data_IF_244348579956
#
_entry.id   IF_244348579956
#
_cell.length_a   1.000
_cell.length_b   1.000
_cell.length_c   1.000
_cell.angle_alpha   90.00
_cell.angle_beta   90.00
_cell.angle_gamma   90.00
#
_symmetry.space_group_name_H-M   'P 1'
#
loop_
_entity.id
_entity.type
_entity.pdbx_description
1 polymer ?
#
# COMPACT_ATOMS: atom_id res chain seq x y z
N UNK A 1 58.41 -57.24 9.52
CA UNK A 1 57.43 -56.90 10.68
C UNK A 1 57.54 -55.95 11.20
N UNK A 2 56.89 -54.71 10.60
CA UNK A 2 56.17 -54.18 11.01
C UNK A 2 55.59 -53.19 12.09
N UNK A 3 56.25 -52.28 11.93
CA UNK A 3 55.88 -51.08 13.18
C UNK A 3 55.08 -50.20 12.82
N UNK A 4 53.57 -50.59 12.19
CA UNK A 4 52.49 -50.17 11.63
C UNK A 4 51.52 -49.49 12.90
N UNK A 5 50.68 -48.51 13.22
CA UNK A 5 49.25 -48.56 13.74
C UNK A 5 49.62 -48.38 15.50
N UNK A 6 50.12 -47.27 15.91
CA UNK A 6 49.58 -46.80 16.96
C UNK A 6 48.56 -45.18 17.34
N UNK A 7 49.02 -44.77 15.87
CA UNK A 7 48.38 -43.62 15.62
C UNK A 7 46.24 -43.38 15.98
N UNK A 8 45.74 -44.11 15.76
CA UNK A 8 44.46 -44.15 15.15
C UNK A 8 43.60 -44.25 16.10
N UNK A 9 43.56 -44.44 17.49
CA UNK A 9 43.35 -44.17 18.55
C UNK A 9 42.54 -42.74 19.46
N UNK A 10 43.74 -41.67 19.45
CA UNK A 10 43.29 -40.36 19.61
C UNK A 10 43.21 -39.25 18.51
N UNK A 11 42.96 -39.65 17.80
CA UNK A 11 42.69 -38.73 16.37
C UNK A 11 40.43 -38.88 16.38
N UNK A 12 40.29 -39.64 16.75
CA UNK A 12 38.69 -39.80 16.43
C UNK A 12 38.04 -38.83 17.07
N UNK A 13 38.44 -38.85 19.17
CA UNK A 13 37.44 -37.67 19.65
C UNK A 13 38.42 -36.36 19.36
N UNK A 14 39.20 -35.71 18.48
CA UNK A 14 40.06 -34.84 18.35
C UNK A 14 39.09 -34.33 17.10
N UNK A 15 38.99 -35.00 15.93
CA UNK A 15 38.13 -34.80 14.91
C UNK A 15 36.63 -34.27 15.09
N UNK A 16 36.03 -35.19 16.14
CA UNK A 16 34.71 -34.44 16.60
C UNK A 16 34.25 -33.60 17.56
N UNK A 17 35.39 -33.26 17.99
CA UNK A 17 35.44 -31.65 19.06
C UNK A 17 35.74 -30.94 17.75
N UNK A 18 36.65 -30.57 16.62
CA UNK A 18 36.49 -29.57 15.70
C UNK A 18 35.45 -29.65 15.11
N UNK A 19 34.35 -30.54 14.65
CA UNK A 19 33.25 -30.99 13.72
C UNK A 19 32.23 -29.94 14.37
N UNK A 20 32.19 -30.40 15.83
CA UNK A 20 31.06 -29.49 16.78
C UNK A 20 31.54 -27.96 16.62
N UNK A 21 32.47 -27.87 17.18
CA UNK A 21 32.98 -26.15 17.01
C UNK A 21 32.60 -25.13 15.69
N UNK A 22 32.47 -26.23 14.71
CA UNK A 22 32.52 -25.39 13.21
C UNK A 22 30.89 -25.35 13.00
N UNK A 23 30.26 -26.92 13.54
CA UNK A 23 28.96 -26.42 13.26
C UNK A 23 27.73 -25.37 14.01
N UNK A 24 28.26 -25.37 15.38
CA UNK A 24 27.91 -24.93 16.17
C UNK A 24 28.16 -23.25 16.05
N UNK A 25 29.75 -22.54 15.17
CA UNK A 25 29.62 -21.28 14.86
C UNK A 25 28.67 -21.03 13.58
N UNK A 26 28.63 -22.10 12.56
CA UNK A 26 27.16 -21.78 11.20
C UNK A 26 26.40 -21.77 11.70
N UNK A 27 25.56 -22.56 12.98
CA UNK A 27 23.82 -21.99 13.57
C UNK A 27 24.15 -20.56 13.91
N UNK A 28 25.25 -20.47 15.05
CA UNK A 28 25.54 -19.02 15.70
C UNK A 28 25.29 -17.89 14.57
N UNK A 29 26.03 -17.79 13.94
CA UNK A 29 26.51 -17.37 12.50
C UNK A 29 25.61 -17.33 11.39
N UNK A 30 24.85 -18.13 11.35
CA UNK A 30 23.56 -17.96 10.44
C UNK A 30 22.53 -17.53 11.23
N UNK A 31 22.10 -17.39 12.46
CA UNK A 31 21.32 -17.31 13.36
C UNK A 31 21.86 -15.10 13.41
N UNK A 32 22.95 -15.22 13.56
CA UNK A 32 23.27 -13.23 13.80
C UNK A 32 22.95 -13.10 12.01
N UNK A 33 23.89 -13.41 11.55
CA UNK A 33 22.94 -13.05 9.85
C UNK A 33 21.88 -13.11 9.29
N UNK A 34 20.86 -13.81 9.51
CA UNK A 34 19.69 -13.70 9.71
C UNK A 34 18.46 -12.47 10.15
N UNK A 35 19.48 -11.74 10.64
CA UNK A 35 18.62 -10.43 11.23
C UNK A 35 18.52 -9.35 10.69
N UNK A 36 19.04 -9.68 9.41
CA UNK A 36 18.68 -8.68 7.97
C UNK A 36 18.30 -9.38 6.88
N UNK A 37 17.06 -9.74 6.65
CA UNK A 37 15.97 -8.88 6.76
C UNK A 37 14.37 -9.95 7.08
N UNK A 38 13.72 -9.91 7.44
CA UNK A 38 12.50 -9.93 7.86
C UNK A 38 12.05 -9.29 6.45
N UNK A 39 11.99 -9.80 5.24
CA UNK A 39 11.07 -9.37 4.50
C UNK A 39 9.97 -9.38 5.11
N UNK A 40 9.23 -7.93 5.67
CA UNK A 40 7.92 -7.99 5.80
C UNK A 40 7.29 -8.48 5.06
N UNK A 41 6.79 -9.57 4.59
CA UNK A 41 5.50 -9.69 4.47
C UNK A 41 4.54 -9.10 5.27
N UNK A 42 4.78 -7.69 6.15
CA UNK A 42 3.96 -6.65 6.30
C UNK A 42 2.57 -7.16 5.19
N UNK A 43 1.26 -8.01 5.75
CA UNK A 43 0.15 -7.45 5.27
C UNK A 43 0.18 -6.34 5.59
N UNK A 44 0.50 -5.43 4.77
CA UNK A 44 0.01 -3.91 4.81
C UNK A 44 -0.92 -3.98 3.93
N UNK A 45 -2.03 -4.29 4.69
CA UNK A 45 -2.69 -4.19 3.88
C UNK A 45 -2.94 -2.47 3.57
N UNK A 46 -2.49 -2.18 2.06
CA UNK A 46 -2.05 -1.12 1.26
C UNK A 46 -2.78 0.03 1.45
N UNK A 47 -2.33 0.69 2.77
CA UNK A 47 -3.07 2.10 2.74
C UNK A 47 -2.83 2.65 1.52
N UNK A 48 -4.04 2.34 0.22
CA UNK A 48 -3.49 3.40 -0.73
C UNK A 48 -4.92 4.52 -1.05
N UNK A 49 -4.58 5.27 -0.56
CA UNK A 49 -5.05 6.23 -0.68
C UNK A 49 -5.80 6.51 -1.89
N UNK A 50 -7.61 6.56 -1.73
CA UNK A 50 -8.66 7.02 -2.84
C UNK A 50 -8.76 8.43 -2.80
N UNK A 51 -8.92 8.79 -4.27
CA UNK A 51 -9.76 10.08 -4.23
C UNK A 51 -10.63 9.87 -5.42
N UNK A 52 -11.72 10.13 -5.29
CA UNK A 52 -13.41 10.27 -5.88
C UNK A 52 -13.85 11.26 -6.19
N UNK A 53 -14.09 11.32 -7.82
CA UNK A 53 -14.47 12.08 -8.60
C UNK A 53 -16.17 11.92 -8.07
N UNK A 54 -16.89 12.62 -7.24
CA UNK A 54 -18.30 12.20 -6.82
C UNK A 54 -19.27 12.56 -8.25
N UNK A 55 -20.18 11.51 -7.96
CA UNK A 55 -21.17 11.67 -9.56
C UNK A 55 -22.10 10.61 -8.88
N UNK A 56 -23.11 11.22 -9.75
CA UNK A 56 -24.94 10.58 -9.26
C UNK A 56 -24.86 8.92 -9.24
N UNK A 57 -24.09 8.90 -10.24
CA UNK A 57 -23.98 7.14 -10.10
C UNK A 57 -22.99 6.37 -9.28
N UNK A 58 -21.97 7.12 -8.79
CA UNK A 58 -21.02 6.88 -7.28
C UNK A 58 -21.85 6.53 -6.16
N UNK A 59 -23.12 7.88 -6.14
CA UNK A 59 -23.90 7.64 -4.97
C UNK A 59 -24.74 6.31 -4.93
N UNK A 60 -25.17 5.74 -6.42
CA UNK A 60 -26.28 4.41 -6.24
C UNK A 60 -25.56 3.41 -5.98
N UNK A 61 -24.29 2.95 -6.28
CA UNK A 61 -23.32 2.07 -6.60
C UNK A 61 -22.19 2.16 -5.08
N UNK A 62 -22.37 3.21 -4.10
CA UNK A 62 -21.47 2.79 -3.25
C UNK A 62 -22.27 3.49 -1.77
N UNK A 63 -21.85 2.20 -0.87
CA UNK A 63 -22.19 2.73 0.52
C UNK A 63 -21.27 3.95 0.98
N UNK A 64 -21.61 5.17 0.95
CA UNK A 64 -20.87 6.33 1.15
C UNK A 64 -19.64 6.44 2.37
N UNK A 65 -20.72 5.98 3.66
CA UNK A 65 -20.36 5.45 5.10
C UNK A 65 -19.02 4.55 4.92
N UNK A 66 -18.68 3.84 4.21
CA UNK A 66 -17.59 2.70 3.92
C UNK A 66 -16.61 3.83 3.35
N UNK A 67 -16.48 4.40 2.40
CA UNK A 67 -15.48 5.43 1.93
C UNK A 67 -15.21 5.87 2.39
N UNK A 68 -16.06 6.78 3.69
CA UNK A 68 -15.76 8.06 4.35
C UNK A 68 -14.75 7.53 5.49
N UNK A 69 -15.32 5.90 5.76
CA UNK A 69 -14.18 5.33 6.80
C UNK A 69 -12.83 5.10 6.84
N UNK A 70 -12.78 4.32 5.27
CA UNK A 70 -11.79 4.57 4.61
C UNK A 70 -10.59 6.08 4.54
N UNK A 71 -9.34 5.90 3.83
CA UNK A 71 -8.60 6.75 3.79
C UNK A 71 -8.53 7.35 2.50
N UNK A 72 -9.53 7.86 2.40
CA UNK A 72 -10.36 8.39 1.01
C UNK A 72 -10.70 9.89 0.70
N UNK A 73 -10.60 10.94 -0.18
CA UNK A 73 -10.94 12.26 -0.29
C UNK A 73 -12.25 11.96 -1.40
N UNK A 74 -13.37 12.88 -1.33
CA UNK A 74 -14.20 12.89 -2.13
C UNK A 74 -14.37 14.44 -2.92
N UNK A 75 -14.41 14.45 -4.15
CA UNK A 75 -14.34 15.79 -5.03
C UNK A 75 -15.27 15.97 -5.36
N UNK A 76 -16.32 16.65 -5.42
CA UNK A 76 -17.38 17.28 -5.67
C UNK A 76 -17.13 18.41 -6.67
N UNK A 77 -17.78 17.83 -8.29
CA UNK A 77 -17.43 18.76 -9.66
C UNK A 77 -18.90 19.98 -9.38
N UNK A 78 -18.11 21.05 -10.14
CA UNK A 78 -19.82 21.77 -10.13
C UNK A 78 -20.71 21.60 -10.48
N UNK A 79 -21.55 20.37 -11.63
CA UNK A 79 -22.32 20.03 -11.76
C UNK A 79 -22.91 18.64 -11.06
N UNK A 80 -22.13 18.43 -10.09
CA UNK A 80 -22.42 17.07 -8.97
C UNK A 80 -23.92 18.06 -8.20
N UNK A 81 -24.73 18.36 -8.13
CA UNK A 81 -25.63 18.86 -7.07
C UNK A 81 -26.08 17.73 -6.23
N UNK A 82 -25.48 17.88 -5.36
CA UNK A 82 -26.15 17.64 -3.62
C UNK A 82 -24.80 17.32 -2.66
N UNK A 83 -24.73 17.89 -1.83
CA UNK A 83 -23.97 18.14 -0.85
C UNK A 83 -24.71 17.70 0.24
N UNK A 84 -25.91 17.92 0.91
CA UNK A 84 -26.83 17.64 1.39
C UNK A 84 -26.74 16.31 1.87
N UNK A 85 -26.76 15.58 1.07
CA UNK A 85 -26.62 14.16 1.24
C UNK A 85 -26.09 13.57 1.86
N UNK A 86 -24.65 14.26 1.42
CA UNK A 86 -23.54 14.11 1.97
C UNK A 86 -22.98 14.17 3.20
N UNK A 87 -23.13 15.73 3.63
CA UNK A 87 -22.62 15.83 4.84
C UNK A 87 -23.90 15.61 6.05
N UNK A 88 -24.76 14.78 5.64
CA UNK A 88 -26.16 14.00 6.86
C UNK A 88 -25.60 13.08 7.30
N UNK A 89 -24.46 12.70 6.78
CA UNK A 89 -23.71 10.94 7.09
C UNK A 89 -22.79 11.25 7.67
N UNK A 90 -22.27 12.56 8.58
CA UNK A 90 -21.53 12.67 9.77
C UNK A 90 -20.43 13.74 9.67
N UNK A 91 -20.93 14.94 10.29
CA UNK A 91 -20.06 15.88 10.48
C UNK A 91 -17.95 15.81 11.12
N UNK A 92 -18.10 14.48 11.51
CA UNK A 92 -16.75 14.12 11.66
C UNK A 92 -16.11 13.82 10.47
N UNK A 93 -16.59 13.56 9.24
CA UNK A 93 -15.85 13.40 8.35
C UNK A 93 -16.11 14.40 6.96
N UNK A 94 -16.46 15.14 7.39
CA UNK A 94 -17.10 16.23 6.28
C UNK A 94 -15.76 16.78 5.98
N UNK A 95 -14.59 16.82 6.78
CA UNK A 95 -13.39 17.47 6.05
C UNK A 95 -12.61 16.45 4.92
N UNK A 96 -13.21 15.52 4.27
CA UNK A 96 -12.64 14.64 3.21
C UNK A 96 -13.58 15.28 2.14
N UNK A 97 -14.38 16.05 2.29
CA UNK A 97 -15.29 16.18 1.02
C UNK A 97 -14.79 17.77 0.95
N UNK A 98 -14.11 17.51 -0.67
CA UNK A 98 -14.03 18.41 -1.39
C UNK A 98 -15.32 19.42 -2.18
N UNK A 99 -15.48 20.36 -2.08
CA UNK A 99 -16.55 21.18 -3.08
C UNK A 99 -15.34 21.69 -4.08
N UNK A 100 -15.62 21.18 -5.67
CA UNK A 100 -14.87 22.23 -6.73
C UNK A 100 -15.87 23.36 -7.31
N UNK A 101 -15.77 24.39 -7.60
CA UNK A 101 -16.70 25.24 -8.64
C UNK A 101 -16.28 25.38 -9.51
N UNK A 102 -15.47 24.85 -10.40
CA UNK A 102 -14.62 24.57 -11.57
C UNK A 102 -13.99 22.87 -12.11
N UNK A 103 -13.88 22.10 -13.03
CA UNK A 103 -13.06 20.81 -13.27
C UNK A 103 -11.70 21.14 -13.25
N UNK A 104 -11.41 22.44 -13.82
CA UNK A 104 -9.82 22.29 -13.73
C UNK A 104 -9.27 23.06 -12.11
N UNK A 105 -10.58 23.31 -11.30
CA UNK A 105 -10.36 23.23 -9.79
C UNK A 105 -9.75 21.73 -9.42
N UNK A 106 -11.43 20.39 -10.01
CA UNK A 106 -10.45 19.09 -9.58
C UNK A 106 -9.52 18.86 -9.52
N UNK A 107 -9.50 18.80 -11.11
CA UNK A 107 -7.98 18.48 -11.25
C UNK A 107 -6.80 19.14 -10.73
N UNK A 108 -7.07 19.89 -9.80
CA UNK A 108 -5.73 20.58 -8.81
C UNK A 108 -6.11 20.05 -7.98
N UNK A 109 -6.94 20.27 -7.60
CA UNK A 109 -6.72 19.10 -6.28
C UNK A 109 -6.45 17.53 -6.43
N UNK A 110 -7.23 16.69 -7.70
CA UNK A 110 -6.31 15.58 -7.99
C UNK A 110 -4.72 15.39 -8.03
N UNK A 111 -3.81 16.58 -8.38
CA UNK A 111 -2.52 17.21 -8.37
C UNK A 111 -1.84 16.79 -7.15
N UNK A 112 -2.89 17.59 -6.12
CA UNK A 112 -2.22 17.98 -5.11
C UNK A 112 -2.04 16.90 -4.10
N UNK A 113 -3.40 16.26 -4.14
CA UNK A 113 -3.79 15.20 -3.33
C UNK A 113 -2.93 14.08 -3.50
N UNK A 114 -2.30 13.77 -4.96
CA UNK A 114 -1.36 12.58 -4.99
C UNK A 114 -1.92 11.27 -4.48
N UNK A 115 -3.53 11.35 -4.96
CA UNK A 115 -4.09 9.94 -4.42
C UNK A 115 -3.04 8.59 -5.14
N UNK A 116 -3.20 7.43 -4.35
CA UNK A 116 -2.98 6.14 -5.25
C UNK A 116 -3.86 5.58 -5.99
N UNK A 117 -4.86 5.97 -5.59
CA UNK A 117 -5.82 5.27 -6.57
C UNK A 117 -6.77 6.85 -6.78
N UNK A 118 -6.97 7.04 -8.00
CA UNK A 118 -8.25 7.81 -8.99
C UNK A 118 -9.58 7.28 -9.11
N UNK A 119 -10.62 7.04 -8.71
CA UNK A 119 -12.11 6.35 -9.44
C UNK A 119 -12.92 7.83 -9.56
N UNK A 120 -13.14 7.44 -10.60
CA UNK A 120 -14.31 8.56 -11.86
C UNK A 120 -15.06 8.07 -12.53
N UNK A 121 -15.89 8.39 -13.03
CA UNK A 121 -16.97 7.44 -13.95
C UNK A 121 -16.49 8.70 -15.67
N UNK A 122 -16.34 7.92 -16.52
CA UNK A 122 -15.59 8.65 -17.41
C UNK A 122 -16.54 9.47 -18.43
N UNK A 123 -17.58 8.67 -18.07
CA UNK A 123 -19.15 9.34 -19.06
C UNK A 123 -19.16 10.74 -18.67
N UNK A 124 -19.26 11.31 -17.51
CA UNK A 124 -19.94 12.16 -16.45
C UNK A 124 -18.81 13.41 -16.03
N UNK A 125 -17.45 13.01 -17.63
CA UNK A 125 -16.23 14.46 -17.35
C UNK A 125 -17.01 14.87 -18.37
N UNK A 126 -17.65 16.08 -18.35
CA UNK A 126 -17.58 16.95 -19.94
C UNK A 126 -15.84 17.72 -20.70
N UNK A 127 -14.79 17.34 -19.72
CA UNK A 127 -13.78 17.35 -20.85
C UNK A 127 -12.91 15.97 -20.38
N UNK A 128 -12.15 15.48 -21.43
CA UNK A 128 -11.09 14.44 -21.60
C UNK A 128 -10.07 14.52 -20.01
N UNK A 129 -10.05 13.24 -19.84
CA UNK A 129 -8.97 13.78 -18.80
C UNK A 129 -7.94 14.34 -19.16
N UNK A 130 -7.21 14.84 -17.89
CA UNK A 130 -5.60 16.05 -18.76
C UNK A 130 -4.80 14.95 -18.38
N UNK A 131 -4.13 14.55 -19.94
CA UNK A 131 -3.02 13.72 -19.78
C UNK A 131 -1.95 13.52 -18.86
N UNK A 132 -1.63 14.80 -18.34
CA UNK A 132 -0.70 15.04 -16.77
C UNK A 132 -1.27 13.93 -15.48
N UNK A 133 -2.30 13.86 -15.64
CA UNK A 133 -2.89 13.37 -14.61
C UNK A 133 -2.24 12.20 -13.63
N UNK A 134 -1.91 11.13 -14.86
CA UNK A 134 -1.16 9.58 -14.73
C UNK A 134 0.17 10.23 -14.09
N UNK A 135 0.73 11.27 -14.33
CA UNK A 135 2.14 12.08 -13.18
C UNK A 135 1.77 11.89 -11.64
N UNK A 136 0.83 12.22 -11.24
CA UNK A 136 0.14 12.29 -10.27
C UNK A 136 -0.89 11.13 -9.09
N UNK A 137 -1.25 10.16 -10.38
CA UNK A 137 -1.93 8.90 -9.30
C UNK A 137 -1.10 8.17 -9.84
N UNK A 138 -0.88 6.78 -9.26
CA UNK A 138 -0.89 5.44 -9.59
C UNK A 138 -1.59 4.31 -10.56
N UNK A 139 -3.03 4.57 -10.06
CA UNK A 139 -3.91 3.96 -11.21
C UNK A 139 -5.32 4.75 -10.87
N UNK A 140 -5.68 4.81 -12.35
CA UNK A 140 -7.04 5.77 -12.46
C UNK A 140 -7.84 4.10 -12.62
N UNK A 141 -9.74 4.17 -12.18
CA UNK A 141 -10.23 3.28 -12.13
C UNK A 141 -11.30 3.46 -12.46
N UNK A 142 -11.73 3.30 -13.55
CA UNK A 142 -13.42 3.75 -13.88
C UNK A 142 -14.09 3.16 -13.32
N UNK A 143 -15.96 3.63 -12.34
CA UNK A 143 -16.79 2.96 -12.09
C UNK A 143 -17.97 3.52 -12.74
#
# INVERSE_FOLDING_TARGET
MVAERRTSRILKPLVAVAGFALAAGVIVYSYWNSSDTPEKKRNYKEYRRKCIIWSPAVEQSSNLETILLEDSVILIPPESGSLQDLLAVGNENAYKIIKCDTWQGVWSCVRHLRAHYLLLKECEIPEAIPVDILNYVNKIISI
#
